data_IF_540487037198
#
_entry.id   IF_540487037198
#
_cell.length_a   1.000
_cell.length_b   1.000
_cell.length_c   1.000
_cell.angle_alpha   90.00
_cell.angle_beta   90.00
_cell.angle_gamma   90.00
#
_symmetry.space_group_name_H-M   'P 1'
#
loop_
_entity.id
_entity.type
_entity.pdbx_description
1 polymer ?
#
# COMPACT_ATOMS: atom_id res chain seq x y z
N UNK A 1 3.06 -13.43 4.67
CA UNK A 1 1.42 -13.72 4.29
C UNK A 1 0.92 -15.30 3.15
N UNK A 2 0.25 -16.02 3.17
CA UNK A 2 0.20 -16.42 2.19
C UNK A 2 -1.32 -16.56 1.92
N UNK A 3 -2.60 -16.08 1.55
CA UNK A 3 -3.71 -15.72 1.65
C UNK A 3 -3.77 -16.94 0.29
N UNK A 4 -3.16 -17.17 -0.49
CA UNK A 4 -3.26 -18.14 -1.59
C UNK A 4 -2.35 -19.05 -1.40
N UNK A 5 -2.50 -20.56 -1.53
CA UNK A 5 -1.16 -21.38 -1.81
C UNK A 5 -0.74 -21.02 -3.31
N UNK A 6 0.38 -20.95 -3.41
CA UNK A 6 1.28 -20.70 -4.80
C UNK A 6 0.71 -22.07 -5.24
N UNK A 7 0.91 -22.30 -6.72
CA UNK A 7 0.80 -23.33 -7.69
C UNK A 7 2.16 -23.74 -8.00
N UNK A 8 3.13 -23.24 -8.05
CA UNK A 8 4.90 -23.52 -8.45
C UNK A 8 5.67 -22.13 -8.16
N UNK A 9 7.03 -22.13 -8.33
CA UNK A 9 7.58 -20.96 -8.11
C UNK A 9 8.18 -20.88 -6.72
N UNK A 10 9.09 -19.76 -6.07
CA UNK A 10 9.41 -19.10 -5.00
C UNK A 10 9.84 -17.93 -5.01
N UNK A 11 9.25 -17.38 -3.51
CA UNK A 11 9.11 -16.08 -3.06
C UNK A 11 10.40 -16.38 -1.93
N UNK A 12 11.34 -14.98 -2.23
CA UNK A 12 12.56 -14.41 -1.80
C UNK A 12 12.67 -13.43 -1.37
N UNK A 13 12.78 -12.80 -0.11
CA UNK A 13 12.76 -11.36 0.61
C UNK A 13 14.43 -11.62 1.01
N UNK A 14 15.33 -10.50 0.82
CA UNK A 14 16.35 -10.28 1.14
C UNK A 14 16.96 -11.66 0.87
N UNK A 15 17.24 -12.28 -0.49
CA UNK A 15 18.21 -13.13 -0.42
C UNK A 15 17.61 -14.45 0.38
N UNK A 16 16.51 -14.32 1.36
CA UNK A 16 15.69 -15.55 2.22
C UNK A 16 14.47 -15.87 1.65
N UNK A 17 14.61 -17.65 1.22
CA UNK A 17 13.30 -17.89 0.76
C UNK A 17 11.78 -18.05 2.14
N UNK A 18 11.08 -17.14 1.88
CA UNK A 18 10.03 -17.03 1.82
C UNK A 18 9.46 -18.06 3.45
N UNK A 19 9.37 -19.31 2.83
CA UNK A 19 8.75 -20.74 3.10
C UNK A 19 9.29 -20.83 4.48
N UNK A 20 10.73 -20.90 4.60
CA UNK A 20 11.90 -20.88 5.90
C UNK A 20 11.14 -20.21 6.80
N UNK A 21 10.08 -18.99 6.46
CA UNK A 21 10.30 -17.69 7.78
C UNK A 21 8.91 -18.33 8.27
N UNK A 22 8.23 -18.21 9.52
CA UNK A 22 7.48 -17.94 10.74
C UNK A 22 6.34 -17.28 9.92
N UNK A 23 5.28 -17.06 10.12
CA UNK A 23 4.24 -16.09 9.94
C UNK A 23 4.31 -14.74 10.97
N UNK A 24 4.86 -14.87 11.85
CA UNK A 24 5.05 -14.03 12.94
C UNK A 24 6.32 -12.89 11.90
N UNK A 25 7.55 -13.58 11.08
CA UNK A 25 8.89 -13.14 11.08
C UNK A 25 7.94 -12.48 9.75
N UNK A 26 7.27 -13.08 8.76
CA UNK A 26 6.90 -12.41 8.11
C UNK A 26 5.92 -10.88 7.89
N UNK A 27 5.22 -11.41 9.37
CA UNK A 27 4.82 -10.14 9.07
C UNK A 27 4.76 -9.21 10.18
N UNK A 28 6.73 -9.11 10.28
CA UNK A 28 7.65 -8.42 10.56
C UNK A 28 8.06 -7.69 9.22
N UNK A 29 8.41 -8.18 8.18
CA UNK A 29 8.92 -7.94 6.97
C UNK A 29 8.13 -7.08 6.63
N UNK A 30 6.94 -7.56 6.17
CA UNK A 30 5.77 -7.23 5.16
C UNK A 30 4.45 -6.61 5.93
N UNK A 31 3.87 -5.58 5.78
CA UNK A 31 2.94 -4.95 6.58
C UNK A 31 1.82 -4.78 4.65
N UNK A 32 0.52 -4.99 5.17
CA UNK A 32 -0.40 -5.18 3.97
C UNK A 32 -1.77 -4.33 4.23
N UNK A 33 -1.48 -3.46 3.32
CA UNK A 33 -3.06 -2.19 3.44
C UNK A 33 -3.72 -2.63 2.20
N UNK A 34 -4.94 -3.50 2.76
CA UNK A 34 -6.04 -3.73 2.05
C UNK A 34 -6.99 -2.75 1.48
N UNK A 35 -7.57 -3.20 0.36
CA UNK A 35 -8.32 -2.43 -0.25
C UNK A 35 -9.69 -2.36 0.53
N UNK A 36 -10.18 -0.85 1.01
CA UNK A 36 -11.44 -0.28 1.89
C UNK A 36 -12.69 -1.96 1.93
N UNK A 37 -12.75 -2.66 2.72
CA UNK A 37 -13.79 -3.53 2.57
C UNK A 37 -14.86 -3.08 4.06
N UNK A 38 -16.01 -4.03 4.09
CA UNK A 38 -16.95 -3.77 5.27
C UNK A 38 -16.42 -4.05 6.24
N UNK A 39 -15.16 -5.09 6.09
CA UNK A 39 -15.52 -5.84 7.28
C UNK A 39 -14.20 -5.95 8.77
N UNK A 40 -13.35 -4.39 8.17
CA UNK A 40 -12.18 -4.42 8.72
C UNK A 40 -12.48 -3.36 10.45
N UNK A 41 -12.51 -3.81 11.20
CA UNK A 41 -12.37 -3.03 12.57
C UNK A 41 -13.56 -2.92 13.26
N UNK A 42 -13.31 -3.47 14.32
CA UNK A 42 -14.37 -3.03 15.57
C UNK A 42 -13.46 -2.59 16.43
N UNK A 43 -14.12 -1.66 17.06
CA UNK A 43 -12.99 -0.75 18.18
C UNK A 43 -12.68 0.49 18.22
N UNK A 44 -11.65 1.28 18.57
CA UNK A 44 -11.96 2.89 18.13
C UNK A 44 -10.43 2.58 16.66
N UNK A 45 -10.35 3.62 16.69
CA UNK A 45 -9.12 4.02 15.46
C UNK A 45 -7.69 3.91 15.96
N UNK A 46 -7.78 4.16 17.76
CA UNK A 46 -6.33 3.92 18.38
C UNK A 46 -6.45 2.14 18.93
N UNK A 47 -7.33 1.26 18.86
CA UNK A 47 -7.47 -0.07 18.76
C UNK A 47 -6.50 -0.25 17.87
N UNK A 48 -7.38 0.09 16.11
CA UNK A 48 -6.97 -0.44 14.76
C UNK A 48 -5.70 -0.70 14.64
N UNK A 49 -4.75 0.90 14.76
CA UNK A 49 -3.70 1.28 14.61
C UNK A 49 -2.53 0.34 15.48
N UNK A 50 -3.36 0.20 16.84
CA UNK A 50 -2.48 -0.48 17.53
C UNK A 50 -2.46 -2.29 17.07
N UNK A 51 -3.24 -2.87 16.41
CA UNK A 51 -3.17 -4.03 15.45
C UNK A 51 -1.93 -3.97 14.88
N UNK A 52 -1.32 -3.10 14.07
CA UNK A 52 -0.32 -2.97 13.47
C UNK A 52 1.22 -3.60 14.48
N UNK A 53 0.86 -3.44 15.70
CA UNK A 53 1.80 -3.88 16.77
C UNK A 53 2.32 -5.52 17.00
N UNK A 54 0.62 -6.43 16.79
CA UNK A 54 0.46 -7.60 16.93
C UNK A 54 1.78 -8.14 16.20
N UNK A 55 2.68 -8.15 15.33
CA UNK A 55 4.01 -8.90 15.31
C UNK A 55 4.66 -9.09 16.31
N UNK A 56 4.71 -8.03 17.22
CA UNK A 56 6.05 -7.80 18.35
C UNK A 56 5.59 -8.37 19.24
N UNK A 57 3.95 -7.88 19.51
CA UNK A 57 3.52 -8.53 21.39
C UNK A 57 3.85 -9.66 21.26
N UNK A 58 4.14 -10.21 23.14
CA UNK A 58 4.58 -11.56 23.05
C UNK A 58 3.41 -12.17 23.80
N UNK A 59 2.84 -11.46 24.93
CA UNK A 59 2.17 -12.27 26.17
C UNK A 59 0.87 -10.75 26.09
N UNK A 60 1.05 -9.53 25.94
CA UNK A 60 0.63 -8.30 26.38
C UNK A 60 0.90 -7.09 25.72
N UNK A 61 -0.05 -6.31 25.44
CA UNK A 61 0.77 -4.83 25.27
C UNK A 61 1.29 -4.22 26.14
N UNK A 62 2.17 -3.43 25.76
CA UNK A 62 3.22 -2.37 26.39
C UNK A 62 2.73 -0.92 26.05
N UNK A 63 2.99 -0.34 26.77
CA UNK A 63 2.95 1.50 27.14
C UNK A 63 3.58 2.10 25.40
N UNK A 64 4.93 1.36 25.75
CA UNK A 64 5.39 1.33 23.96
C UNK A 64 4.76 1.25 22.95
N UNK A 65 4.05 0.12 22.56
CA UNK A 65 3.30 -0.16 21.79
C UNK A 65 2.26 0.45 21.59
N UNK A 66 1.81 1.09 22.71
CA UNK A 66 0.39 2.53 22.76
C UNK A 66 0.97 3.50 22.20
N UNK A 67 1.95 4.06 23.05
CA UNK A 67 2.93 5.58 22.30
C UNK A 67 3.62 5.55 20.81
N UNK A 68 3.91 4.37 20.25
CA UNK A 68 4.16 4.46 18.63
C UNK A 68 2.65 4.13 17.91
N UNK A 69 1.70 3.90 18.39
CA UNK A 69 0.35 4.03 17.47
C UNK A 69 -0.07 5.70 17.78
N UNK A 70 -0.07 6.03 19.03
CA UNK A 70 -0.43 7.54 19.32
C UNK A 70 0.83 8.56 17.75
N UNK A 71 2.24 8.01 18.25
CA UNK A 71 2.70 8.65 17.24
C UNK A 71 2.45 8.63 16.14
N UNK A 72 2.15 7.70 15.21
CA UNK A 72 1.88 7.01 13.83
C UNK A 72 0.79 7.63 13.51
N UNK A 73 -0.74 7.78 14.42
CA UNK A 73 -1.68 8.78 14.32
C UNK A 73 -1.28 10.37 14.23
N UNK A 74 -0.55 11.09 14.71
CA UNK A 74 0.00 12.22 14.86
C UNK A 74 1.05 12.35 13.25
N UNK A 75 1.75 11.43 12.99
CA UNK A 75 2.32 11.91 11.60
C UNK A 75 1.42 11.93 10.73
N UNK A 76 0.54 11.21 10.32
CA UNK A 76 -0.62 11.43 9.43
C UNK A 76 -2.10 12.06 9.58
N UNK A 77 -1.74 13.05 10.90
CA UNK A 77 -3.04 14.31 11.41
C UNK A 77 -4.03 13.51 11.96
N UNK A 78 -4.20 12.70 12.54
CA UNK A 78 -5.25 11.65 12.81
C UNK A 78 -5.74 11.41 14.60
N UNK A 79 -4.75 12.67 14.99
CA UNK A 79 -4.46 12.03 16.64
C UNK A 79 -6.08 12.24 17.21
N UNK A 80 -6.95 13.47 16.56
CA UNK A 80 -8.24 13.63 17.21
C UNK A 80 -9.29 12.66 16.88
N UNK A 81 -8.80 11.80 16.00
CA UNK A 81 -10.13 10.71 16.46
C UNK A 81 -9.74 9.51 16.70
N UNK A 82 -8.93 9.40 17.38
CA UNK A 82 -8.30 8.35 18.67
C UNK A 82 -9.12 7.25 19.25
N UNK A 83 -9.77 7.79 19.89
CA UNK A 83 -10.91 7.60 20.79
C UNK A 83 -12.58 7.24 19.93
N UNK A 84 -12.15 8.11 18.41
CA UNK A 84 -13.86 7.23 17.56
C UNK A 84 -13.74 6.08 17.52
N UNK A 85 -14.86 6.11 17.25
CA UNK A 85 -15.07 4.21 16.04
C UNK A 85 -15.15 4.22 14.88
N UNK A 86 -13.98 3.59 14.50
CA UNK A 86 -13.44 3.50 13.42
C UNK A 86 -14.69 3.03 12.31
N UNK A 87 -15.75 2.60 12.65
CA UNK A 87 -17.05 2.60 11.84
C UNK A 87 -17.74 4.01 11.24
N UNK A 88 -17.22 5.10 12.17
CA UNK A 88 -17.63 6.18 11.87
C UNK A 88 -17.27 7.46 10.89
N UNK A 89 -15.66 6.74 10.48
CA UNK A 89 -14.62 7.31 9.94
C UNK A 89 -15.27 7.39 8.68
N UNK A 90 -15.06 8.45 7.36
CA UNK A 90 -15.14 8.61 6.01
C UNK A 90 -14.19 7.15 5.45
N UNK A 91 -14.85 7.08 4.31
CA UNK A 91 -13.89 6.05 3.33
C UNK A 91 -12.20 6.50 3.77
N UNK A 92 -12.14 7.78 3.15
CA UNK A 92 -10.52 8.09 2.97
C UNK A 92 -10.10 8.64 4.57
N UNK A 93 -11.03 8.91 5.58
CA UNK A 93 -10.10 8.66 6.96
C UNK A 93 -9.77 7.38 7.16
N UNK A 94 -10.99 5.79 6.57
CA UNK A 94 -10.69 4.71 7.38
C UNK A 94 -9.08 4.14 6.45
N UNK A 95 -9.24 5.13 5.18
CA UNK A 95 -7.83 4.39 4.29
C UNK A 95 -6.60 4.75 4.75
N UNK A 96 -6.47 6.14 5.66
CA UNK A 96 -5.50 6.28 6.56
C UNK A 96 -5.29 6.07 8.01
N UNK A 97 -6.06 5.44 7.97
CA UNK A 97 -5.94 4.33 10.13
C UNK A 97 -5.62 3.46 9.21
N UNK A 98 -5.49 2.93 8.12
CA UNK A 98 -5.46 1.36 7.89
C UNK A 98 -3.89 1.38 6.96
N UNK A 99 -3.60 2.50 6.66
CA UNK A 99 -2.18 3.30 6.32
C UNK A 99 -1.04 3.48 7.79
N UNK A 100 -1.77 3.98 8.79
CA UNK A 100 -1.43 3.83 10.31
C UNK A 100 -1.53 2.46 10.77
N UNK A 101 -2.36 1.83 10.47
CA UNK A 101 -1.63 0.32 11.07
C UNK A 101 -0.66 -0.31 10.18
N UNK A 102 -0.26 -0.12 9.03
CA UNK A 102 0.90 -0.37 8.33
C UNK A 102 1.89 0.18 8.98
N UNK A 103 1.64 1.58 9.03
CA UNK A 103 3.46 2.23 9.66
C UNK A 103 3.08 1.84 11.38
N UNK A 104 2.58 1.89 11.83
CA UNK A 104 3.18 1.07 13.19
C UNK A 104 3.21 -0.24 13.46
N UNK A 105 3.31 -0.76 12.09
CA UNK A 105 4.01 -1.94 12.02
C UNK A 105 5.51 -1.94 11.55
N UNK A 106 5.65 -0.80 10.87
CA UNK A 106 7.14 -0.91 10.35
C UNK A 106 7.94 -1.73 10.19
N UNK A 107 7.10 -2.20 8.56
CA UNK A 107 7.79 -3.16 8.09
C UNK A 107 9.13 -3.01 6.90
N UNK A 108 9.50 -3.45 6.22
CA UNK A 108 10.50 -3.03 5.82
C UNK A 108 9.80 -3.35 3.87
N UNK A 109 9.18 -3.68 4.02
CA UNK A 109 7.94 -3.68 2.42
C UNK A 109 6.67 -3.83 2.80
N UNK A 110 5.70 -2.69 2.16
CA UNK A 110 4.67 -2.20 2.06
C UNK A 110 3.68 -3.17 1.00
N UNK A 111 3.12 -3.83 1.11
CA UNK A 111 2.09 -4.29 -0.30
C UNK A 111 0.75 -3.07 0.29
N UNK A 112 0.27 -2.50 -0.94
CA UNK A 112 -0.69 -1.53 -0.79
C UNK A 112 -1.65 -2.14 -2.37
N UNK A 113 -2.82 -2.59 -1.42
CA UNK A 113 -4.19 -3.26 -2.57
C UNK A 113 -5.32 -2.06 -2.94
N UNK A 114 -4.93 -0.99 -4.25
CA UNK A 114 -5.43 -0.21 -4.31
C UNK A 114 -6.05 1.19 -3.41
N UNK A 115 -4.92 1.49 -2.73
CA UNK A 115 -4.88 2.37 -1.41
C UNK A 115 -5.66 3.34 -1.81
N UNK A 116 -5.51 4.37 -2.91
CA UNK A 116 -6.04 5.34 -3.44
C UNK A 116 -7.95 5.12 -4.15
N UNK A 117 -7.82 4.01 -4.66
CA UNK A 117 -9.23 3.90 -5.21
C UNK A 117 -10.65 4.12 -3.98
N UNK A 118 -11.53 4.99 -4.88
CA UNK A 118 -12.65 5.83 -4.01
C UNK A 118 -12.35 6.56 -3.42
N UNK A 119 -11.19 7.07 -3.38
CA UNK A 119 -10.96 8.42 -2.48
C UNK A 119 -11.23 9.74 -3.52
N UNK A 120 -11.51 10.81 -2.55
CA UNK A 120 -11.24 12.14 -3.41
C UNK A 120 -9.84 12.31 -3.96
N UNK A 121 -9.44 13.40 -4.91
CA UNK A 121 -8.13 13.93 -4.63
C UNK A 121 -7.57 14.34 -4.02
N UNK A 122 -7.35 15.02 -2.71
CA UNK A 122 -6.80 15.65 -1.95
C UNK A 122 -6.50 14.40 -0.90
N UNK A 123 -7.58 13.48 -0.52
CA UNK A 123 -6.83 12.01 0.24
C UNK A 123 -5.83 10.93 -0.85
N UNK A 124 -6.42 10.88 -2.01
CA UNK A 124 -5.46 10.03 -2.62
C UNK A 124 -4.20 10.97 -2.80
N UNK A 125 -3.54 12.20 -2.97
CA UNK A 125 -2.37 12.73 -2.43
C UNK A 125 -1.94 12.51 -1.70
N UNK A 126 -2.53 12.23 -0.42
CA UNK A 126 -2.14 12.59 0.74
C UNK A 126 -1.34 11.05 1.10
N UNK A 127 -2.26 9.78 0.69
CA UNK A 127 -1.76 8.74 0.57
C UNK A 127 -0.44 8.26 -0.48
N UNK A 128 -0.37 8.86 -1.49
CA UNK A 128 0.54 8.74 -2.33
C UNK A 128 1.89 9.56 -1.51
N UNK A 129 1.76 10.33 -1.27
CA UNK A 129 2.63 11.33 -0.62
C UNK A 129 3.58 10.48 0.54
N UNK A 130 2.59 10.27 1.43
CA UNK A 130 2.97 9.27 2.48
C UNK A 130 3.57 8.11 1.99
N UNK A 131 3.23 6.98 0.85
CA UNK A 131 4.27 6.49 -0.02
C UNK A 131 5.68 6.81 -0.27
N UNK A 132 5.49 7.98 -1.25
CA UNK A 132 6.85 8.55 -1.81
C UNK A 132 7.48 8.70 -0.23
N UNK A 133 7.40 9.62 1.30
CA UNK A 133 8.06 9.92 2.04
C UNK A 133 8.51 8.73 2.60
N UNK A 134 8.01 7.38 2.54
CA UNK A 134 8.35 6.17 3.03
C UNK A 134 9.48 5.30 2.25
N UNK A 135 9.27 5.61 1.11
CA UNK A 135 10.33 4.83 0.20
C UNK A 135 11.65 5.87 -0.11
N UNK A 136 11.45 7.07 -0.38
CA UNK A 136 12.30 8.09 -0.19
C UNK A 136 13.42 8.39 0.50
N UNK A 137 13.01 8.65 1.98
CA UNK A 137 13.42 8.93 3.42
C UNK A 137 13.74 7.91 4.14
N UNK A 138 12.57 6.88 4.14
CA UNK A 138 12.84 5.95 5.27
C UNK A 138 13.75 4.68 4.54
N UNK A 139 13.86 4.52 3.26
CA UNK A 139 14.26 3.33 2.89
C UNK A 139 13.63 2.36 2.71
N UNK A 140 12.00 2.63 2.72
CA UNK A 140 11.24 1.33 2.58
C UNK A 140 10.67 1.10 0.83
N UNK A 141 10.84 -0.48 0.57
CA UNK A 141 10.15 -0.95 0.06
C UNK A 141 8.48 -0.93 -0.80
N UNK A 142 7.86 0.06 -1.28
CA UNK A 142 6.49 0.02 -1.53
C UNK A 142 5.82 -0.70 -3.02
N UNK A 143 5.14 -1.76 -2.66
CA UNK A 143 4.27 -2.24 -3.87
C UNK A 143 3.09 -2.04 -4.09
N UNK A 144 2.99 -1.77 -4.84
CA UNK A 144 1.46 -0.92 -4.86
C UNK A 144 0.99 -1.47 -6.21
N UNK A 145 -0.69 -1.71 -5.78
CA UNK A 145 -1.58 -1.78 -7.22
C UNK A 145 -2.24 -0.74 -7.31
N UNK A 146 -1.90 -0.24 -8.60
CA UNK A 146 -2.99 1.49 -9.43
C UNK A 146 -3.75 1.43 -10.39
N UNK A 147 -4.77 1.63 -10.50
CA UNK A 147 -5.23 1.36 -11.98
C UNK A 147 -5.58 2.63 -12.44
N UNK A 148 -4.85 4.06 -12.13
CA UNK A 148 -4.93 5.62 -12.60
C UNK A 148 -3.20 5.20 -13.67
N UNK A 149 -3.33 5.46 -14.52
CA UNK A 149 -1.53 5.62 -15.46
C UNK A 149 -1.07 6.77 -14.94
N UNK A 150 -1.67 7.97 -14.99
CA UNK A 150 -1.24 9.28 -14.53
C UNK A 150 -0.19 9.21 -13.48
N UNK A 151 -0.91 8.27 -12.29
CA UNK A 151 -0.55 8.23 -11.10
C UNK A 151 0.50 7.15 -10.66
N UNK A 152 0.66 5.83 -11.33
CA UNK A 152 1.54 5.35 -11.49
C UNK A 152 2.88 5.68 -12.58
N UNK A 153 2.63 5.98 -13.69
CA UNK A 153 3.79 7.21 -14.10
C UNK A 153 4.69 8.17 -13.32
N UNK A 154 4.00 8.95 -12.76
CA UNK A 154 4.34 9.93 -11.30
C UNK A 154 4.71 9.78 -10.27
N UNK A 155 4.67 8.21 -9.83
CA UNK A 155 4.81 7.97 -7.99
C UNK A 155 5.36 6.50 -8.62
N UNK A 156 5.56 5.93 -9.58
CA UNK A 156 6.89 4.82 -9.41
C UNK A 156 8.20 4.63 -10.09
N UNK A 157 8.84 4.23 -9.49
CA UNK A 157 10.55 4.20 -9.74
C UNK A 157 10.08 2.80 -10.88
N UNK A 158 9.49 1.95 -10.86
CA UNK A 158 9.24 1.02 -11.62
C UNK A 158 8.11 0.33 -11.54
N UNK A 159 7.25 0.40 -12.88
CA UNK A 159 5.76 -0.76 -12.94
C UNK A 159 6.02 -1.98 -13.80
N UNK A 160 5.57 -2.62 -13.49
CA UNK A 160 5.36 -3.99 -14.04
C UNK A 160 3.87 -4.02 -14.33
N UNK A 161 3.62 -3.78 -15.62
CA UNK A 161 2.32 -3.88 -16.25
C UNK A 161 1.82 -5.44 -16.54
N UNK A 162 0.64 -6.10 -16.02
CA UNK A 162 0.14 -7.27 -16.25
C UNK A 162 -1.12 -7.17 -16.94
N UNK A 163 -1.09 -8.13 -17.86
CA UNK A 163 -2.23 -8.33 -18.53
C UNK A 163 -2.65 -9.92 -18.92
N UNK A 164 -3.89 -10.26 -18.52
CA UNK A 164 -4.48 -11.69 -17.97
C UNK A 164 -3.85 -12.72 -17.32
N UNK A 165 -3.09 -12.27 -16.21
CA UNK A 165 -2.52 -12.65 -15.36
C UNK A 165 -1.19 -13.35 -15.31
N UNK A 166 -0.68 -12.55 -16.81
CA UNK A 166 1.11 -12.67 -16.83
C UNK A 166 1.58 -11.20 -17.16
N UNK A 167 3.03 -11.17 -16.74
CA UNK A 167 3.49 -9.70 -17.07
C UNK A 167 3.62 -9.72 -18.32
N UNK A 168 3.31 -8.66 -19.27
CA UNK A 168 3.32 -7.79 -20.41
C UNK A 168 4.66 -6.74 -20.28
N UNK A 169 4.93 -6.22 -19.42
CA UNK A 169 6.03 -5.35 -19.53
C UNK A 169 6.87 -5.13 -17.55
N UNK A 170 8.20 -5.14 -17.99
CA UNK A 170 8.18 -4.37 -16.47
C UNK A 170 9.42 -3.60 -16.80
N UNK A 171 9.68 -2.26 -16.03
CA UNK A 171 10.83 -0.83 -16.56
C UNK A 171 10.03 -0.06 -15.79
N UNK A 172 10.82 1.06 -16.01
CA UNK A 172 11.04 2.48 -15.67
C UNK A 172 9.70 2.77 -16.11
N UNK A 173 8.46 3.71 -15.54
CA UNK A 173 7.13 4.27 -16.29
C UNK A 173 7.30 4.75 -17.67
N UNK A 174 8.43 5.14 -18.23
CA UNK A 174 8.36 5.79 -19.31
C UNK A 174 8.74 4.45 -20.80
N UNK A 175 9.76 3.47 -20.05
CA UNK A 175 9.29 2.03 -21.18
C UNK A 175 8.58 1.37 -21.18
N UNK A 176 7.90 1.53 -19.97
CA UNK A 176 6.41 0.48 -19.53
C UNK A 176 5.06 0.87 -20.09
N UNK A 177 4.73 2.90 -19.89
CA UNK A 177 2.95 2.96 -20.43
C UNK A 177 3.60 3.84 -21.18
N UNK A 178 4.13 2.82 -22.73
CA UNK A 178 3.89 2.83 -24.44
C UNK A 178 2.30 3.04 -24.64
N UNK A 179 2.29 4.09 -25.63
CA UNK A 179 0.99 3.68 -26.58
C UNK A 179 0.66 2.63 -26.84
N UNK A 180 1.87 1.90 -27.21
CA UNK A 180 1.68 0.45 -27.92
C UNK A 180 0.82 -0.34 -26.49
N UNK A 181 1.66 -0.22 -25.70
CA UNK A 181 1.34 -1.08 -23.89
C UNK A 181 -0.01 -1.19 -23.63
N UNK A 182 -0.16 0.35 -23.75
CA UNK A 182 -1.51 0.73 -23.24
C UNK A 182 -2.41 0.34 -24.05
N UNK A 183 -2.35 0.61 -25.54
CA UNK A 183 -3.32 -0.11 -25.91
C UNK A 183 -3.42 -1.70 -26.36
N UNK A 184 -2.60 -2.63 -26.10
CA UNK A 184 -2.46 -4.03 -26.04
C UNK A 184 -2.98 -4.24 -24.51
N UNK A 185 -3.32 -3.32 -23.44
CA UNK A 185 -4.04 -3.76 -22.26
C UNK A 185 -5.39 -3.37 -22.00
N UNK A 186 -5.21 -2.25 -22.62
CA UNK A 186 -6.86 -1.58 -22.00
C UNK A 186 -7.70 -1.46 -23.43
N UNK A 187 -7.07 -1.48 -24.53
CA UNK A 187 -7.98 -1.41 -25.85
C UNK A 187 -8.20 0.39 -26.49
N UNK A 188 -7.48 1.36 -25.39
CA UNK A 188 -8.09 2.73 -25.52
C UNK A 188 -6.52 2.88 -26.48
N UNK A 189 -7.20 4.20 -27.24
CA UNK A 189 -5.96 5.13 -27.87
C UNK A 189 -5.58 6.00 -26.85
N UNK A 190 -4.57 6.36 -26.69
CA UNK A 190 -3.38 7.34 -25.90
C UNK A 190 -2.74 8.00 -26.31
N UNK A 191 -2.25 9.17 -26.73
CA UNK A 191 -1.04 10.27 -26.50
C UNK A 191 -0.38 10.36 -24.90
N UNK A 192 1.01 10.67 -25.33
CA UNK A 192 1.70 11.06 -24.09
C UNK A 192 2.06 12.43 -24.41
N UNK A 193 1.96 13.22 -23.62
CA UNK A 193 2.19 14.85 -23.32
C UNK A 193 3.27 15.11 -22.47
N UNK A 194 4.00 15.92 -22.83
CA UNK A 194 5.65 16.15 -22.66
C UNK A 194 6.45 15.31 -21.81
N UNK A 195 6.26 13.94 -21.86
CA UNK A 195 6.82 12.64 -21.73
C UNK A 195 6.59 12.25 -20.40
N UNK A 196 4.97 13.17 -19.59
CA UNK A 196 4.95 12.73 -18.51
C UNK A 196 3.46 12.57 -18.21
N UNK A 197 2.36 12.97 -19.32
CA UNK A 197 1.29 13.11 -18.87
C UNK A 197 0.60 11.90 -19.96
N UNK A 198 -0.37 11.16 -19.66
CA UNK A 198 -1.15 10.14 -20.45
C UNK A 198 -2.47 10.16 -20.49
N UNK A 199 -2.89 11.49 -21.85
CA UNK A 199 -3.99 11.60 -22.21
C UNK A 199 -5.27 10.59 -23.09
N UNK A 200 -6.02 10.29 -22.47
CA UNK A 200 -6.81 9.05 -23.19
C UNK A 200 -7.69 9.63 -24.52
N UNK A 201 -7.68 9.38 -26.13
CA UNK A 201 -8.37 9.77 -26.40
C UNK A 201 -9.83 9.14 -26.91
N UNK A 202 -9.95 7.83 -26.93
CA UNK A 202 -11.21 6.85 -27.40
C UNK A 202 -11.12 5.55 -26.67
#
# INVERSE_FOLDING_TARGET
>A
MSILTKESGEVFINNENTEKKTKKELAKLIGYVPQITKEFAMGTVLDTVIMGRKPYIAWKLTEEDIDIAIETLAKIGMTSFANRNFSELSGGQKQKILIARALAQNPEIYLFDEPVSFLDIKNQLDVLNISSNLAKNENKTIIMVIHDLNMAYKYSDVIVLLNQGKIMAKGTPQEVLTIENIYKVYGVETEIIDDKFINILK
#
